data_IF_951951745444
#
_entry.id   IF_951951745444
#
_cell.length_a   1.000
_cell.length_b   1.000
_cell.length_c   1.000
_cell.angle_alpha   90.00
_cell.angle_beta   90.00
_cell.angle_gamma   90.00
#
_symmetry.space_group_name_H-M   'P 1'
#
loop_
_entity.id
_entity.type
_entity.pdbx_description
1 polymer ?
#
# COMPACT_ATOMS: atom_id res chain seq x y z
N UNK A 1 30.05 -16.80 -6.27
CA UNK A 1 29.68 -17.78 -6.04
C UNK A 1 28.44 -16.74 -5.96
N UNK A 2 27.36 -17.23 -7.28
CA UNK A 2 26.04 -16.10 -6.95
C UNK A 2 25.05 -16.75 -6.22
N UNK A 3 24.75 -15.75 -5.25
CA UNK A 3 23.87 -15.97 -4.51
C UNK A 3 22.66 -16.60 -5.15
N UNK A 4 22.21 -18.02 -4.69
CA UNK A 4 21.24 -18.57 -5.35
C UNK A 4 19.63 -17.65 -5.55
N UNK A 5 19.05 -17.34 -6.50
CA UNK A 5 17.70 -16.37 -6.83
C UNK A 5 16.80 -17.14 -5.51
N UNK A 6 16.52 -16.08 -4.40
CA UNK A 6 15.37 -16.53 -3.68
C UNK A 6 14.21 -16.69 -3.84
N UNK A 7 13.54 -17.68 -3.47
CA UNK A 7 12.23 -18.00 -3.91
C UNK A 7 11.43 -17.20 -3.51
N UNK A 8 10.48 -16.30 -4.41
CA UNK A 8 9.70 -15.07 -4.12
C UNK A 8 8.82 -16.35 -2.76
N UNK A 9 8.56 -15.05 -2.17
CA UNK A 9 7.76 -14.85 -0.40
C UNK A 9 7.01 -13.67 -0.43
N UNK A 10 5.31 -13.90 -0.91
CA UNK A 10 4.46 -12.91 -0.54
C UNK A 10 4.76 -11.97 0.89
N UNK A 11 4.66 -13.02 1.55
CA UNK A 11 5.07 -12.38 2.87
C UNK A 11 6.10 -11.35 3.61
N UNK A 12 7.58 -11.96 2.90
CA UNK A 12 8.62 -11.32 3.37
C UNK A 12 8.22 -10.39 2.61
N UNK A 13 8.09 -10.15 1.20
CA UNK A 13 8.17 -8.67 0.31
C UNK A 13 6.73 -8.20 1.49
N UNK A 14 5.87 -8.56 1.35
CA UNK A 14 4.60 -7.54 2.59
C UNK A 14 5.59 -6.77 3.28
N UNK A 15 5.78 -7.82 4.61
CA UNK A 15 6.56 -6.94 5.27
C UNK A 15 7.58 -5.76 4.93
N UNK A 16 8.45 -6.02 3.97
CA UNK A 16 9.65 -5.24 3.31
C UNK A 16 8.47 -3.92 2.30
N UNK A 17 7.41 -3.70 2.21
CA UNK A 17 7.51 -3.23 1.80
C UNK A 17 6.15 -2.30 2.37
N UNK A 18 5.77 -2.79 3.26
CA UNK A 18 5.39 -1.91 4.59
C UNK A 18 6.24 -1.08 5.13
N UNK A 19 7.73 -1.97 5.56
CA UNK A 19 8.10 -1.38 6.15
C UNK A 19 8.82 0.45 5.38
N UNK A 20 9.25 0.22 4.57
CA UNK A 20 9.43 0.87 3.41
C UNK A 20 8.48 2.06 3.12
N UNK A 21 6.85 1.76 2.79
CA UNK A 21 5.63 2.66 3.09
C UNK A 21 5.95 3.49 4.04
N UNK A 22 5.74 2.64 5.14
CA UNK A 22 5.78 3.59 6.77
C UNK A 22 6.63 4.78 6.90
N UNK A 23 8.25 4.67 6.22
CA UNK A 23 9.18 5.65 5.96
C UNK A 23 8.37 6.38 5.53
N UNK A 24 7.72 6.33 4.51
CA UNK A 24 7.23 7.94 3.20
C UNK A 24 5.93 8.19 4.34
N UNK A 25 5.28 7.77 4.75
CA UNK A 25 4.01 7.92 5.41
C UNK A 25 4.06 7.48 6.81
N UNK A 26 4.55 8.50 7.41
CA UNK A 26 4.39 7.85 8.59
C UNK A 26 3.43 8.87 9.80
N UNK A 27 2.44 9.29 9.39
CA UNK A 27 0.94 9.42 9.69
C UNK A 27 0.19 8.82 8.99
N UNK A 28 0.62 7.76 8.26
CA UNK A 28 -1.02 6.46 8.55
C UNK A 28 -0.34 5.53 9.21
N UNK A 29 -1.99 5.07 9.81
CA UNK A 29 -1.93 3.51 10.44
C UNK A 29 -1.15 2.27 10.14
N UNK A 30 -0.47 2.04 10.95
CA UNK A 30 0.30 0.83 10.58
C UNK A 30 -0.46 -0.31 9.92
N UNK A 31 -1.66 -0.87 10.74
CA UNK A 31 -2.69 -1.98 10.44
C UNK A 31 -2.96 -1.59 8.96
N UNK A 32 -3.43 -0.50 8.77
CA UNK A 32 -3.80 -0.24 7.10
C UNK A 32 -2.94 -0.02 6.42
N UNK A 33 -1.74 -0.05 6.66
CA UNK A 33 -0.56 -0.05 5.65
C UNK A 33 0.18 -2.02 5.37
N UNK A 34 0.07 -2.27 6.35
CA UNK A 34 0.24 -3.82 6.04
C UNK A 34 -0.58 -4.20 5.10
N UNK A 35 -2.23 -3.98 5.55
CA UNK A 35 -3.06 -4.08 4.95
C UNK A 35 -2.79 -4.00 3.28
N UNK A 36 -2.63 -2.79 3.03
CA UNK A 36 -2.85 -2.59 1.56
C UNK A 36 -1.56 -2.86 0.99
N UNK A 37 -0.20 -3.28 1.77
CA UNK A 37 1.11 -3.60 1.23
C UNK A 37 0.51 -5.37 0.94
N UNK A 38 -0.18 -5.96 1.95
CA UNK A 38 -0.44 -7.28 1.38
C UNK A 38 -1.39 -7.44 0.17
N UNK A 39 -1.98 -6.39 -0.01
CA UNK A 39 -2.91 -6.66 -1.05
C UNK A 39 -2.33 -6.21 -2.06
N UNK A 40 -1.42 -5.12 -2.21
CA UNK A 40 -0.31 -4.87 -3.67
C UNK A 40 0.62 -6.03 -3.87
N UNK A 41 0.94 -6.91 -3.04
CA UNK A 41 1.68 -8.02 -3.35
C UNK A 41 0.92 -9.28 -3.56
N UNK A 42 -0.09 -9.51 -3.42
CA UNK A 42 -0.90 -10.47 -3.59
C UNK A 42 -1.18 -10.24 -5.28
N UNK A 43 -1.53 -9.44 -5.49
CA UNK A 43 -1.76 -9.29 -7.08
C UNK A 43 -0.89 -9.43 -7.78
N UNK A 44 0.22 -9.70 -7.37
CA UNK A 44 1.42 -9.79 -8.03
C UNK A 44 2.08 -11.63 -7.96
N UNK A 45 1.21 -12.23 -7.04
CA UNK A 45 1.97 -13.37 -6.98
C UNK A 45 2.05 -14.48 -8.00
N UNK A 46 0.79 -14.15 -8.70
CA UNK A 46 1.27 -15.00 -9.93
C UNK A 46 2.00 -14.41 -11.07
N UNK A 47 2.65 -13.50 -10.74
CA UNK A 47 3.76 -13.35 -11.92
C UNK A 47 4.56 -13.98 -12.56
N UNK A 48 5.13 -14.09 -13.97
CA UNK A 48 6.34 -15.12 -14.04
C UNK A 48 7.51 -14.39 -13.70
N UNK A 49 7.52 -13.28 -13.29
CA UNK A 49 8.99 -12.29 -12.82
C UNK A 49 8.45 -11.81 -11.59
N UNK A 50 9.08 -11.87 -10.47
CA UNK A 50 8.97 -11.33 -9.50
C UNK A 50 10.18 -10.48 -8.92
N UNK A 51 11.44 -10.43 -9.25
CA UNK A 51 11.86 -9.64 -9.00
C UNK A 51 11.92 -7.89 -8.25
N UNK A 52 11.15 -7.85 -9.19
CA UNK A 52 10.02 -6.23 -9.07
C UNK A 52 8.78 -6.11 -8.37
N UNK A 53 8.23 -7.45 -7.83
CA UNK A 53 6.61 -7.17 -7.11
C UNK A 53 7.39 -5.79 -5.58
N UNK A 54 8.22 -6.31 -5.20
CA UNK A 54 8.78 -5.19 -4.08
C UNK A 54 8.41 -3.81 -4.63
N UNK A 55 8.65 -3.25 -5.70
CA UNK A 55 8.80 -1.73 -6.14
C UNK A 55 7.54 -1.64 -6.40
N UNK A 56 6.96 -2.76 -7.08
CA UNK A 56 5.38 -2.23 -8.10
C UNK A 56 4.48 -2.10 -6.96
N UNK A 57 4.48 -3.19 -5.76
CA UNK A 57 3.58 -3.35 -4.85
C UNK A 57 3.65 -1.91 -3.86
N UNK A 58 5.14 -1.30 -3.41
CA UNK A 58 5.31 -0.33 -2.69
C UNK A 58 4.47 0.93 -3.47
N UNK A 59 5.10 1.29 -4.77
CA UNK A 59 4.23 2.16 -5.49
C UNK A 59 2.83 1.93 -5.35
N UNK A 60 2.08 1.22 -5.69
CA UNK A 60 0.77 1.00 -5.72
C UNK A 60 -0.05 1.10 -4.08
N UNK A 61 0.69 0.89 -3.27
CA UNK A 61 0.30 0.82 -2.04
C UNK A 61 0.44 2.45 -0.96
N UNK A 62 1.24 3.22 -1.96
CA UNK A 62 1.09 4.63 -1.45
C UNK A 62 -0.01 5.06 -2.22
N UNK A 63 0.03 5.02 -3.67
CA UNK A 63 -1.49 5.42 -4.42
C UNK A 63 -2.66 4.98 -3.74
N UNK A 64 -2.75 3.97 -3.70
CA UNK A 64 -4.35 3.48 -2.67
C UNK A 64 -4.53 4.39 -1.52
N UNK A 65 -3.23 4.39 -0.56
CA UNK A 65 -3.13 5.25 0.66
C UNK A 65 -3.52 6.73 0.54
N UNK A 66 -2.75 6.97 -0.57
CA UNK A 66 -3.58 8.64 -0.50
C UNK A 66 -4.55 8.85 -1.24
N UNK A 67 -5.49 8.08 -2.03
CA UNK A 67 -6.74 7.95 -2.55
C UNK A 67 -7.09 7.88 -1.44
N UNK A 68 -7.20 6.79 0.16
CA UNK A 68 -7.87 6.87 0.96
C UNK A 68 -8.28 8.05 1.92
N UNK A 69 -7.00 8.71 1.52
CA UNK A 69 -7.33 10.07 2.78
C UNK A 69 -7.56 11.46 1.96
N UNK A 70 -7.46 11.11 0.62
CA UNK A 70 -8.34 11.89 -0.15
C UNK A 70 -9.98 11.62 -0.38
N UNK A 71 -10.25 10.72 -0.06
CA UNK A 71 -11.93 10.37 0.26
C UNK A 71 -12.23 10.92 1.65
N UNK A 72 -11.04 10.81 2.62
CA UNK A 72 -11.30 10.74 3.85
C UNK A 72 -11.73 12.09 3.99
N UNK A 73 -10.82 12.95 3.52
CA UNK A 73 -11.04 14.80 3.84
C UNK A 73 -12.04 15.46 2.73
N UNK A 74 -12.51 14.82 1.60
CA UNK A 74 -13.84 15.41 0.38
C UNK A 74 -15.13 14.84 1.14
N UNK A 75 -15.18 13.52 2.01
CA UNK A 75 -16.40 13.47 2.86
C UNK A 75 -16.45 14.44 3.80
N UNK A 76 -15.43 15.18 4.36
CA UNK A 76 -15.65 15.99 5.42
C UNK A 76 -16.67 17.28 5.22
N UNK A 77 -16.49 17.73 3.98
CA UNK A 77 -16.55 19.42 3.23
C UNK A 77 -18.03 19.50 2.84
N UNK A 78 -19.11 17.98 2.30
CA UNK A 78 -20.42 18.17 2.01
C UNK A 78 -21.33 18.37 3.73
N UNK A 79 -21.13 18.44 4.55
CA UNK A 79 -22.01 18.29 5.60
C UNK A 79 -22.38 20.12 6.04
N UNK A 80 -22.36 21.09 5.80
CA UNK A 80 -22.56 22.62 5.42
C UNK A 80 -22.94 23.05 4.85
N UNK A 81 -24.19 22.21 3.66
CA UNK A 81 -25.12 23.32 3.27
C UNK A 81 -26.67 23.07 4.00
N UNK A 82 -26.95 23.96 4.35
CA UNK A 82 -28.58 24.74 4.51
C UNK A 82 -29.63 23.35 4.34
N UNK A 83 -30.73 23.60 5.75
CA UNK A 83 -31.85 24.34 5.45
C UNK A 83 -32.06 24.95 6.73
N UNK A 84 -32.28 26.29 6.76
CA UNK A 84 -32.93 26.97 7.53
C UNK A 84 -33.46 28.13 6.64
N UNK A 85 -35.14 27.41 6.41
CA UNK A 85 -36.13 28.31 5.76
C UNK A 85 -37.39 28.09 5.91
#
# INVERSE_FOLDING_TARGET
MDKPAKDFDAHEVTEEVAERVKKRMPDVDDDLIRREAAASVESHADARVTDFIGIIAERETRERLAGIAEESDAGSDAGSADTAG
#
